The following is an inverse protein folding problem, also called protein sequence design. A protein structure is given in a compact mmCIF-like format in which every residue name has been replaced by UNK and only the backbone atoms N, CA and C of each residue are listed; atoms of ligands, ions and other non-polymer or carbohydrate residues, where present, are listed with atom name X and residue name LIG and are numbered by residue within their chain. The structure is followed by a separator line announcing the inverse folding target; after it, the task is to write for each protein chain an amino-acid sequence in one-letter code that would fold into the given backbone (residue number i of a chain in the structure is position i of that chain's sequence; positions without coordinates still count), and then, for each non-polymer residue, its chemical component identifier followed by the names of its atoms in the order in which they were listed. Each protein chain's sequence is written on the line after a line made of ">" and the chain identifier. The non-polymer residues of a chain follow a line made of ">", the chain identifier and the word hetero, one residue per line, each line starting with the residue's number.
data_IF_501019347408
#
_entry.id   IF_501019347408
#
_cell.length_a   1.000
_cell.length_b   1.000
_cell.length_c   1.000
_cell.angle_alpha   90.00
_cell.angle_beta   90.00
_cell.angle_gamma   90.00
#
_symmetry.space_group_name_H-M   'P 1'
#
loop_
_entity.id
_entity.type
_entity.pdbx_description
1 polymer ?
#
# COMPACT_ATOMS: atom_id res chain seq x y z
N UNK A 1 -4.15 21.31 -9.83
CA UNK A 1 -3.10 20.63 -10.73
C UNK A 1 -3.40 18.87 -10.38
N UNK A 2 -3.80 17.89 -11.29
CA UNK A 2 -3.44 16.92 -11.02
C UNK A 2 -2.21 16.80 -10.57
N UNK A 3 -1.85 16.41 -8.75
CA UNK A 3 -0.75 15.59 -8.71
C UNK A 3 -0.45 14.37 -8.97
N UNK A 4 0.41 14.10 -10.06
CA UNK A 4 0.41 12.54 -10.84
C UNK A 4 0.43 11.48 -9.66
N UNK A 5 -0.63 10.12 -9.60
CA UNK A 5 -0.50 8.91 -8.80
C UNK A 5 0.68 8.57 -8.70
N UNK A 6 1.52 8.25 -7.88
CA UNK A 6 2.62 7.40 -7.38
C UNK A 6 2.72 6.12 -8.32
N UNK A 7 4.03 5.97 -8.66
CA UNK A 7 4.16 4.84 -9.48
C UNK A 7 3.91 3.78 -8.29
N UNK A 8 3.12 2.01 -8.94
CA UNK A 8 2.94 1.53 -8.05
C UNK A 8 4.46 0.17 -8.20
N UNK A 9 5.27 -0.01 -7.37
CA UNK A 9 5.93 -0.84 -7.27
C UNK A 9 5.58 -2.15 -6.37
N UNK A 10 5.53 -3.15 -6.88
CA UNK A 10 4.78 -4.85 -6.34
C UNK A 10 5.86 -5.98 -5.50
N UNK A 11 6.23 -5.82 -4.33
CA UNK A 11 6.76 -6.80 -3.72
C UNK A 11 6.37 -8.19 -4.20
N UNK A 12 7.57 -9.47 -4.41
CA UNK A 12 6.88 -10.61 -4.93
C UNK A 12 6.12 -11.41 -3.82
N UNK A 13 6.31 -10.69 -2.45
CA UNK A 13 5.53 -11.73 -1.65
C UNK A 13 3.84 -10.84 -0.99
N UNK A 14 4.03 -9.50 -1.88
CA UNK A 14 2.79 -8.77 -2.12
C UNK A 14 1.57 -9.13 -2.97
N UNK A 15 2.10 -9.53 -4.33
CA UNK A 15 1.68 -9.86 -5.39
C UNK A 15 1.09 -11.29 -4.93
N UNK A 16 2.00 -12.52 -4.27
CA UNK A 16 0.86 -13.53 -4.47
C UNK A 16 0.62 -13.62 -3.13
N UNK A 17 0.64 -12.58 -2.06
CA UNK A 17 -0.65 -12.59 -1.25
C UNK A 17 -2.22 -12.12 -1.82
N UNK A 18 -2.00 -11.28 -2.23
CA UNK A 18 -3.36 -10.85 -3.44
C UNK A 18 -3.66 -12.07 -3.92
N UNK A 19 -2.70 -12.79 -4.75
CA UNK A 19 -2.82 -13.55 -5.99
C UNK A 19 -3.75 -14.96 -5.42
N UNK A 20 -3.11 -15.55 -4.63
CA UNK A 20 -2.90 -17.05 -4.05
C UNK A 20 -3.51 -17.61 -2.28
N UNK A 21 -3.21 -16.49 -1.68
CA UNK A 21 -3.30 -16.76 -0.16
C UNK A 21 -4.70 -15.69 0.60
N UNK A 22 -4.99 -14.43 -0.03
CA UNK A 22 -6.10 -13.71 0.67
C UNK A 22 -7.15 -14.31 0.10
N UNK A 23 -8.16 -14.43 1.37
CA UNK A 23 -9.58 -14.88 0.62
C UNK A 23 -9.83 -13.82 -0.02
N UNK A 24 -10.64 -13.50 -1.43
CA UNK A 24 -10.85 -13.29 -2.81
C UNK A 24 -11.48 -11.83 -1.88
N UNK A 25 -12.63 -11.61 -1.44
CA UNK A 25 -12.94 -10.23 -0.82
C UNK A 25 -12.01 -9.70 -0.13
N UNK A 26 -11.17 -9.94 0.30
CA UNK A 26 -10.07 -9.07 0.80
C UNK A 26 -9.20 -8.74 -0.15
N UNK A 27 -8.65 -9.78 -0.90
CA UNK A 27 -7.28 -9.54 -2.03
C UNK A 27 -8.03 -8.58 -2.79
N UNK A 28 -9.63 -8.59 -3.21
CA UNK A 28 -10.39 -7.28 -4.30
C UNK A 28 -10.11 -5.91 -3.27
N UNK A 29 -10.65 -6.34 -1.98
CA UNK A 29 -10.61 -4.65 -1.24
C UNK A 29 -9.29 -4.18 -1.45
N UNK A 30 -8.02 -5.09 -1.08
CA UNK A 30 -6.69 -4.91 -0.46
C UNK A 30 -6.21 -4.14 -2.09
N UNK A 31 -6.61 -4.78 -3.14
CA UNK A 31 -6.32 -4.24 -4.76
C UNK A 31 -7.06 -2.46 -4.59
N UNK A 32 -7.82 -2.72 -4.84
CA UNK A 32 -9.49 -1.52 -4.96
C UNK A 32 -8.05 -0.11 -4.16
N UNK A 33 -7.66 -0.77 -2.36
CA UNK A 33 -6.97 0.26 -1.75
C UNK A 33 -5.30 0.64 -2.61
N UNK A 34 -5.37 -0.25 -2.82
CA UNK A 34 -3.89 -0.02 -3.79
C UNK A 34 -3.16 0.60 -4.56
N UNK A 35 -4.17 0.29 -5.57
CA UNK A 35 -4.28 0.72 -6.70
C UNK A 35 -5.32 2.58 -7.10
N UNK A 36 -5.78 3.03 -5.95
CA UNK A 36 -6.73 3.74 -5.57
C UNK A 36 -5.80 5.29 -4.93
N UNK A 37 -6.71 4.94 -3.48
CA UNK A 37 -6.22 5.65 -2.93
C UNK A 37 -4.87 5.74 -2.35
N UNK A 38 -4.30 4.97 -1.94
CA UNK A 38 -2.92 4.63 -1.88
C UNK A 38 -1.81 5.48 -2.32
N UNK A 39 -2.31 5.15 -4.45
CA UNK A 39 -1.26 6.20 -5.26
C UNK A 39 -1.70 7.79 -5.33
N UNK A 40 -2.84 8.19 -4.47
CA UNK A 40 -3.63 9.29 -4.89
C UNK A 40 -2.72 10.21 -3.71
N UNK A 41 -2.17 9.90 -2.51
CA UNK A 41 -1.48 10.07 -1.07
C UNK A 41 -1.40 9.15 0.48
N UNK A 42 -0.32 8.57 -0.24
CA UNK A 42 0.21 7.15 0.58
C UNK A 42 0.71 8.10 1.78
N UNK A 43 0.84 9.38 2.06
CA UNK A 43 1.17 9.75 3.13
C UNK A 43 0.02 9.61 4.01
N UNK A 44 -0.77 10.15 3.64
CA UNK A 44 -2.21 10.44 4.67
C UNK A 44 -3.28 9.19 5.30
N UNK A 45 -3.11 7.76 4.35
CA UNK A 45 -3.67 6.97 4.40
C UNK A 45 -3.39 5.68 5.42
N UNK A 46 -2.08 5.90 5.86
CA UNK A 46 -1.03 4.83 6.65
C UNK A 46 -0.18 6.08 7.49
N UNK A 47 0.25 4.86 8.75
CA UNK A 47 1.11 6.09 9.82
C UNK A 47 2.67 5.09 9.66
N UNK A 48 3.94 6.08 9.60
CA UNK A 48 4.88 5.37 9.85
C UNK A 48 5.15 4.37 11.13
N UNK A 49 5.98 3.21 10.74
CA UNK A 49 5.71 2.19 11.54
C UNK A 49 7.17 2.68 12.63
N UNK A 50 6.99 2.29 13.92
CA UNK A 50 8.24 2.33 14.73
C UNK A 50 9.07 2.04 14.50
N UNK A 51 10.91 2.35 15.10
CA UNK A 51 11.82 1.38 15.22
C UNK A 51 11.71 0.05 15.25
N UNK A 52 12.36 -0.79 14.30
CA UNK A 52 13.11 -0.98 13.79
C UNK A 52 12.80 -0.93 11.90
N UNK A 53 11.22 -0.40 11.89
CA UNK A 53 10.93 -0.34 10.31
C UNK A 53 10.08 1.12 10.32
N UNK A 54 10.99 2.06 10.51
CA UNK A 54 10.40 3.52 9.92
C UNK A 54 10.34 3.42 8.84
N UNK A 55 11.36 2.79 8.14
CA UNK A 55 11.18 3.35 6.54
C UNK A 55 9.60 2.35 5.72
N UNK A 56 9.18 2.09 6.68
CA UNK A 56 7.77 1.27 5.81
C UNK A 56 6.63 1.98 7.00
N UNK A 57 5.40 1.87 6.29
CA UNK A 57 3.97 2.54 6.41
C UNK A 57 3.30 1.79 6.78
N UNK A 58 2.21 1.60 7.38
CA UNK A 58 0.67 0.90 7.52
C UNK A 58 -0.69 0.95 7.67
N UNK A 59 -1.17 1.11 6.45
CA UNK A 59 -3.00 1.17 6.60
C UNK A 59 -3.52 0.57 7.22
N UNK A 60 -4.48 0.27 8.13
CA UNK A 60 -5.42 -0.41 8.51
C UNK A 60 -6.78 -0.22 7.62
N UNK A 61 -7.62 -1.12 6.92
CA UNK A 61 -8.35 -1.26 6.55
C UNK A 61 -9.77 -2.39 7.21
N UNK A 62 -10.35 -2.31 8.07
CA UNK A 62 -11.16 -3.26 8.94
C UNK A 62 -10.18 -3.89 9.44
N UNK A 63 -10.10 -5.51 9.01
CA UNK A 63 -9.47 -6.61 9.89
C UNK A 63 -8.21 -6.93 8.96
N UNK A 64 -7.78 -6.21 7.74
CA UNK A 64 -6.69 -5.91 7.03
C UNK A 64 -5.46 -5.30 7.07
N UNK A 65 -4.38 -5.06 6.74
CA UNK A 65 -3.32 -4.24 6.74
C UNK A 65 -2.40 -4.06 5.29
N UNK A 66 -2.29 -2.79 4.69
CA UNK A 66 -1.08 -2.87 3.55
C UNK A 66 -0.31 -2.14 4.33
N UNK A 67 1.51 -3.25 4.14
CA UNK A 67 2.26 -2.46 4.88
C UNK A 67 3.49 -1.83 3.35
N UNK A 68 3.47 -0.78 2.74
CA UNK A 68 4.34 -0.14 1.81
C UNK A 68 5.50 0.68 2.20
N UNK A 69 6.14 1.35 2.09
CA UNK A 69 7.12 2.56 1.25
C UNK A 69 6.80 3.40 0.67
N UNK A 70 7.11 4.48 0.78
CA UNK A 70 6.74 5.87 -0.08
C UNK A 70 8.24 6.68 -0.45
N UNK A 71 8.09 6.26 -1.60
CA UNK A 71 9.93 6.84 -2.33
C UNK A 71 9.48 8.68 -2.98
N UNK A 72 9.48 9.12 -2.36
CA UNK A 72 8.69 10.55 -2.46
C UNK A 72 9.74 11.57 -3.58
N UNK A 73 11.41 10.64 -4.03
CA UNK A 73 12.11 11.05 -5.31
C UNK A 73 11.48 10.62 -6.43
N UNK A 74 11.38 9.08 -6.73
CA UNK A 74 11.29 8.93 -7.53
C UNK A 74 9.37 8.55 -7.66
N UNK A 75 8.27 9.25 -6.68
CA UNK A 75 7.08 9.42 -6.72
C UNK A 75 6.44 7.70 -7.07
N UNK A 76 7.01 6.64 -6.03
CA UNK A 76 6.89 5.45 -6.27
C UNK A 76 6.69 4.45 -4.48
#
# INVERSE_FOLDING_TARGET
>A
MTDQRYELVVAPTARRQLAETLPESVAFAAYEFITGPLLDNPHRVGKRLRPPLEDRHSARRGTYRVIYRIDDEQRR
#
